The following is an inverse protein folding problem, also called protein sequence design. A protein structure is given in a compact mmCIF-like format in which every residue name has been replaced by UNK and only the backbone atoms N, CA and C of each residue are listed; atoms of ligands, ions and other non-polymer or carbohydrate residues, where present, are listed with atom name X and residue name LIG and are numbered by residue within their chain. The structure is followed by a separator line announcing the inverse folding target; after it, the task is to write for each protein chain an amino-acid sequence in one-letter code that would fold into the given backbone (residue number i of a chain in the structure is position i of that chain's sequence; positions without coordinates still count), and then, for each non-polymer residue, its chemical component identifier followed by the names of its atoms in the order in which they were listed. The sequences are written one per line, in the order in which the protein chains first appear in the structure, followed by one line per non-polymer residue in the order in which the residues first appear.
data_IF_253312220021
#
_entry.id   IF_253312220021
#
_cell.length_a   1.000
_cell.length_b   1.000
_cell.length_c   1.000
_cell.angle_alpha   90.00
_cell.angle_beta   90.00
_cell.angle_gamma   90.00
#
_symmetry.space_group_name_H-M   'P 1'
#
loop_
_entity.id
_entity.type
_entity.pdbx_description
1 polymer ?
#
# COMPACT_ATOMS: atom_id res chain seq x y z
N UNK A 1 -28.97 24.56 41.15
CA UNK A 1 -28.78 24.73 39.65
C UNK A 1 -28.32 25.18 38.28
N UNK A 2 -27.53 26.67 38.54
CA UNK A 2 -27.66 27.59 37.93
C UNK A 2 -25.63 27.57 36.69
N UNK A 3 -24.87 27.08 37.55
CA UNK A 3 -24.24 26.62 36.96
C UNK A 3 -23.33 25.74 35.93
N UNK A 4 -24.12 24.82 35.58
CA UNK A 4 -24.18 23.57 34.99
C UNK A 4 -24.64 24.10 33.53
N UNK A 5 -25.81 24.99 33.44
CA UNK A 5 -26.44 25.77 32.08
C UNK A 5 -25.33 26.59 31.06
N UNK A 6 -24.41 27.75 31.89
CA UNK A 6 -23.54 28.35 31.86
C UNK A 6 -22.26 27.90 30.65
N UNK A 7 -21.83 26.54 31.35
CA UNK A 7 -20.73 25.83 31.25
C UNK A 7 -20.91 25.06 29.47
N UNK A 8 -21.91 24.34 29.63
CA UNK A 8 -22.82 23.90 28.50
C UNK A 8 -22.91 24.96 27.04
N UNK A 9 -23.65 26.34 27.75
CA UNK A 9 -23.59 26.96 26.76
C UNK A 9 -22.48 27.63 25.92
N UNK A 10 -21.63 27.73 27.21
CA UNK A 10 -19.96 28.19 26.52
C UNK A 10 -19.06 27.51 25.87
N UNK A 11 -19.52 26.16 25.84
CA UNK A 11 -19.06 25.03 25.00
C UNK A 11 -19.61 24.80 23.37
N UNK A 12 -20.75 25.51 23.79
CA UNK A 12 -21.63 25.32 22.49
C UNK A 12 -21.09 26.34 21.36
N UNK A 13 -21.04 27.50 22.08
CA UNK A 13 -20.49 29.08 21.01
C UNK A 13 -18.91 28.94 20.91
N UNK A 14 -18.27 28.14 21.54
CA UNK A 14 -17.15 28.40 21.10
C UNK A 14 -16.21 27.04 20.08
N UNK A 15 -16.86 26.42 20.00
CA UNK A 15 -16.69 25.47 18.67
C UNK A 15 -15.52 24.20 19.25
N UNK A 16 -14.98 24.26 20.64
CA UNK A 16 -14.11 24.08 21.76
C UNK A 16 -14.56 22.46 22.54
N UNK A 17 -15.18 21.55 21.95
CA UNK A 17 -15.85 20.82 22.62
C UNK A 17 -14.39 19.56 22.30
N UNK A 18 -14.36 18.22 22.81
CA UNK A 18 -13.40 17.83 22.58
C UNK A 18 -14.23 16.14 21.44
N UNK A 19 -15.29 16.33 21.02
CA UNK A 19 -15.51 15.91 19.59
C UNK A 19 -15.60 17.22 18.97
N UNK A 20 -14.67 17.64 18.08
CA UNK A 20 -13.91 18.33 17.47
C UNK A 20 -14.15 17.12 15.74
N UNK A 21 -15.08 17.27 15.48
CA UNK A 21 -15.25 16.78 13.49
C UNK A 21 -14.21 17.76 13.30
N UNK A 22 -12.51 17.15 13.37
CA UNK A 22 -11.99 17.61 12.24
C UNK A 22 -12.71 16.75 10.56
N UNK A 23 -13.92 17.84 10.36
CA UNK A 23 -14.04 17.87 9.11
C UNK A 23 -12.73 18.51 8.05
N UNK A 24 -11.65 17.46 7.70
CA UNK A 24 -10.52 17.22 7.06
C UNK A 24 -11.64 17.56 5.42
N UNK A 25 -11.89 18.28 4.89
CA UNK A 25 -11.78 18.96 3.89
C UNK A 25 -10.33 19.68 3.80
N UNK A 26 -8.95 18.49 3.74
CA UNK A 26 -8.26 18.35 2.88
C UNK A 26 -7.65 17.02 3.15
N UNK A 27 -7.66 16.25 1.74
CA UNK A 27 -6.80 15.19 1.63
C UNK A 27 -7.07 14.47 0.48
N UNK A 28 -7.55 15.14 -0.48
CA UNK A 28 -7.50 14.39 -2.17
C UNK A 28 -6.24 14.80 -2.66
N UNK A 29 -5.16 14.96 -1.70
CA UNK A 29 -3.59 15.25 -2.02
C UNK A 29 -2.68 15.02 -1.12
N UNK A 30 -3.31 13.77 -0.21
CA UNK A 30 -2.67 12.87 0.58
C UNK A 30 -2.34 11.46 0.01
N UNK A 31 -3.81 11.22 -0.52
CA UNK A 31 -3.28 9.72 -1.25
C UNK A 31 -2.89 9.72 -2.29
N UNK A 32 -1.77 10.69 -2.82
CA UNK A 32 -1.20 10.79 -4.07
C UNK A 32 0.72 10.34 -3.89
N UNK A 33 0.69 11.74 -1.98
CA UNK A 33 1.84 11.81 -1.29
C UNK A 33 2.68 10.81 -0.71
N UNK A 34 1.73 9.21 -0.18
CA UNK A 34 2.12 8.92 0.51
C UNK A 34 2.57 7.36 -0.23
N UNK A 35 2.23 7.68 -1.70
CA UNK A 35 2.93 6.21 -2.71
C UNK A 35 4.17 6.63 -3.64
N UNK A 36 5.09 5.59 -4.03
CA UNK A 36 5.78 6.28 -4.37
C UNK A 36 5.86 6.01 -5.68
N UNK A 37 6.07 6.49 -7.11
CA UNK A 37 5.88 5.58 -8.50
C UNK A 37 7.28 5.13 -8.61
N UNK A 38 7.38 3.26 -9.06
CA UNK A 38 8.27 2.72 -9.89
C UNK A 38 7.82 2.63 -11.31
N UNK A 39 8.32 2.09 -11.92
CA UNK A 39 8.58 1.36 -13.13
C UNK A 39 8.66 -0.31 -13.16
N UNK A 40 7.95 -1.37 -13.21
CA UNK A 40 8.15 -2.42 -13.25
C UNK A 40 9.03 -3.14 -14.31
N UNK A 41 10.19 -3.49 -14.21
CA UNK A 41 11.04 -4.05 -15.02
C UNK A 41 10.52 -5.33 -15.06
N UNK A 42 10.00 -5.94 -14.30
CA UNK A 42 9.58 -8.04 -14.59
C UNK A 42 8.59 -8.33 -13.72
N UNK A 43 8.21 -8.62 -13.62
CA UNK A 43 7.37 -9.87 -12.78
C UNK A 43 8.13 -11.33 -12.92
N UNK A 44 8.47 -11.66 -11.35
CA UNK A 44 9.43 -12.89 -10.84
C UNK A 44 8.42 -13.63 -10.59
N UNK A 45 7.20 -13.78 -9.90
CA UNK A 45 6.13 -14.65 -9.49
C UNK A 45 4.74 -13.89 -9.38
N UNK A 46 3.87 -14.37 -8.94
CA UNK A 46 2.20 -13.79 -9.17
C UNK A 46 2.24 -12.51 -7.67
N UNK A 47 3.10 -12.90 -6.92
CA UNK A 47 2.96 -11.81 -5.77
C UNK A 47 4.48 -10.77 -5.77
N UNK A 48 5.42 -11.17 -6.33
CA UNK A 48 6.75 -10.67 -6.44
C UNK A 48 7.46 -10.34 -8.19
N UNK A 49 7.61 -8.88 -7.74
CA UNK A 49 8.34 -8.52 -9.36
C UNK A 49 9.26 -7.51 -9.15
N UNK A 50 9.90 -7.16 -9.61
CA UNK A 50 11.32 -6.08 -9.65
C UNK A 50 10.95 -4.24 -10.60
N UNK A 51 11.40 -3.44 -9.89
CA UNK A 51 11.34 -2.70 -10.06
C UNK A 51 12.31 -1.82 -9.98
N UNK A 52 12.19 -0.44 -11.08
CA UNK A 52 13.44 0.72 -10.83
C UNK A 52 12.20 1.88 -10.35
N UNK A 53 12.94 2.11 -9.02
CA UNK A 53 12.21 3.21 -8.59
C UNK A 53 12.56 4.60 -9.28
N UNK A 54 12.23 5.77 -8.23
CA UNK A 54 12.37 7.17 -8.66
C UNK A 54 13.93 7.31 -8.95
N UNK A 55 14.42 7.12 -7.83
CA UNK A 55 16.14 7.58 -8.03
C UNK A 55 16.72 6.08 -8.95
N UNK A 56 16.04 5.62 -9.52
CA UNK A 56 17.16 4.59 -10.71
C UNK A 56 17.34 3.09 -10.20
N UNK A 57 16.98 3.37 -9.03
CA UNK A 57 17.48 2.00 -8.20
C UNK A 57 16.47 1.06 -8.55
N UNK A 58 16.89 -0.28 -8.80
CA UNK A 58 16.21 -1.66 -8.80
C UNK A 58 16.04 -2.21 -7.05
N UNK A 59 14.41 -2.23 -7.28
CA UNK A 59 14.20 -2.95 -5.91
C UNK A 59 13.31 -4.09 -6.62
N UNK A 60 13.38 -4.98 -5.47
CA UNK A 60 12.65 -6.23 -5.11
C UNK A 60 11.12 -5.76 -4.46
N UNK A 61 10.00 -6.07 -5.10
CA UNK A 61 8.54 -5.82 -4.28
C UNK A 61 8.32 -7.55 -4.24
N UNK A 62 7.39 -7.38 -3.32
CA UNK A 62 6.81 -8.27 -2.36
C UNK A 62 5.39 -7.52 -2.00
N UNK A 63 4.25 -8.04 -2.97
CA UNK A 63 2.69 -7.78 -2.68
C UNK A 63 2.46 -8.23 -0.94
N UNK A 64 2.00 -7.18 -0.42
CA UNK A 64 0.96 -7.37 1.11
C UNK A 64 -0.45 -8.01 0.72
N UNK A 65 -0.46 -8.63 1.23
CA UNK A 65 -1.89 -9.87 1.92
C UNK A 65 -1.84 -10.43 0.33
N UNK A 66 -1.36 -10.90 -0.66
CA UNK A 66 -1.12 -12.24 -1.72
C UNK A 66 -0.24 -12.63 -1.27
N UNK A 67 -0.73 -13.97 -1.17
CA UNK A 67 0.51 -15.27 -1.43
C UNK A 67 0.04 -16.16 -2.48
N UNK A 68 0.76 -16.28 -3.16
CA UNK A 68 0.55 -17.08 -5.09
C UNK A 68 0.94 -18.20 -4.73
N UNK A 69 0.59 -19.34 -5.32
CA UNK A 69 1.14 -20.39 -5.30
C UNK A 69 2.64 -20.81 -6.03
N UNK A 70 3.59 -20.82 -5.06
CA UNK A 70 4.95 -20.84 -5.49
C UNK A 70 5.08 -21.71 -7.07
N UNK A 71 5.87 -20.78 -8.28
CA UNK A 71 5.79 -21.58 -9.36
C UNK A 71 7.37 -21.77 -9.58
N UNK A 72 8.19 -21.02 -9.02
CA UNK A 72 9.63 -21.62 -9.49
C UNK A 72 10.88 -21.85 -8.54
N UNK A 73 9.99 -22.40 -7.14
CA UNK A 73 10.97 -23.13 -6.36
C UNK A 73 11.22 -24.28 -6.95
N UNK A 74 12.84 -24.72 -7.03
CA UNK A 74 13.41 -26.17 -7.57
C UNK A 74 12.93 -27.21 -6.36
N UNK A 75 12.61 -28.37 -7.40
CA UNK A 75 12.44 -29.48 -6.46
C UNK A 75 11.00 -29.58 -5.91
N UNK A 76 10.41 -28.54 -5.97
CA UNK A 76 8.50 -28.33 -5.60
C UNK A 76 7.82 -28.69 -6.85
N UNK A 77 6.78 -29.03 -6.76
CA UNK A 77 5.27 -29.82 -7.88
C UNK A 77 4.92 -28.11 -8.22
N UNK A 78 4.41 -27.71 -9.15
CA UNK A 78 3.33 -26.78 -9.53
C UNK A 78 2.60 -26.44 -8.69
N UNK A 79 2.27 -25.98 -7.89
CA UNK A 79 1.03 -25.81 -7.63
C UNK A 79 -0.32 -25.44 -8.83
N UNK A 80 -1.32 -25.97 -8.12
CA UNK A 80 -2.60 -25.51 -8.66
C UNK A 80 -2.77 -23.83 -9.31
N UNK A 81 -3.24 -23.49 -10.43
CA UNK A 81 -3.48 -22.01 -10.10
C UNK A 81 -2.15 -21.18 -10.24
N UNK A 82 -1.11 -21.67 -9.85
CA UNK A 82 -0.28 -20.87 -9.65
C UNK A 82 0.52 -19.96 -11.11
N UNK A 83 0.66 -20.61 -12.17
CA UNK A 83 1.02 -19.93 -13.68
C UNK A 83 -0.37 -19.18 -13.79
N UNK A 84 -1.46 -19.21 -13.75
CA UNK A 84 -2.39 -18.26 -13.89
C UNK A 84 -2.63 -17.20 -13.71
N UNK A 85 -2.13 -17.29 -11.84
CA UNK A 85 -1.77 -16.16 -10.99
C UNK A 85 -0.68 -15.19 -12.03
N UNK A 86 0.53 -16.28 -11.91
CA UNK A 86 1.57 -15.37 -12.67
C UNK A 86 1.21 -14.38 -13.71
N UNK A 87 0.50 -15.74 -14.71
CA UNK A 87 -0.05 -14.82 -16.01
C UNK A 87 -0.72 -13.45 -15.98
N UNK A 88 -1.37 -13.74 -14.98
CA UNK A 88 -2.13 -12.46 -14.71
C UNK A 88 -1.45 -11.18 -14.19
N UNK A 89 -0.51 -11.17 -13.26
CA UNK A 89 0.29 -10.63 -12.40
C UNK A 89 1.74 -9.67 -14.03
N UNK A 90 1.81 -10.80 -14.48
CA UNK A 90 2.53 -10.66 -15.96
C UNK A 90 1.85 -9.64 -16.79
N UNK A 91 0.53 -9.80 -16.80
CA UNK A 91 -0.35 -8.75 -18.14
C UNK A 91 -0.66 -7.23 -17.44
N UNK A 92 -1.16 -7.51 -16.12
CA UNK A 92 -1.26 -6.30 -15.43
C UNK A 92 -0.11 -5.37 -14.78
N UNK A 93 0.89 -6.07 -14.89
CA UNK A 93 2.07 -5.36 -14.27
C UNK A 93 3.07 -4.94 -15.05
N UNK A 94 3.50 -5.95 -16.13
CA UNK A 94 5.13 -5.71 -16.46
C UNK A 94 4.92 -4.53 -17.42
N UNK A 95 6.03 -4.21 -17.49
CA UNK A 95 6.56 -2.78 -18.63
C UNK A 95 5.74 -1.88 -17.78
N UNK A 96 4.78 -1.27 -16.99
CA UNK A 96 4.24 -0.30 -16.46
C UNK A 96 4.79 0.18 -14.86
N UNK A 97 4.58 1.76 -15.48
CA UNK A 97 4.26 2.56 -14.17
C UNK A 97 3.08 1.98 -13.24
N UNK A 98 3.48 1.91 -11.63
CA UNK A 98 2.78 2.03 -10.74
C UNK A 98 2.89 2.18 -9.29
N UNK A 99 2.33 2.65 -8.95
CA UNK A 99 2.38 3.19 -7.12
C UNK A 99 2.53 2.79 -6.40
N UNK A 100 3.49 2.16 -4.97
CA UNK A 100 3.97 1.62 -4.19
C UNK A 100 3.25 2.25 -2.97
N UNK A 101 2.33 1.42 -1.74
CA UNK A 101 2.21 2.11 -0.90
C UNK A 101 2.32 1.11 0.12
N UNK A 102 3.18 1.71 0.85
CA UNK A 102 3.82 0.66 2.10
C UNK A 102 2.68 0.20 3.35
N UNK A 103 3.60 -0.57 3.89
CA UNK A 103 2.77 -0.62 5.23
C UNK A 103 3.89 -0.32 6.46
N UNK A 104 3.22 -0.40 8.02
CA UNK A 104 4.48 0.03 8.48
C UNK A 104 5.85 -0.26 8.70
N UNK A 105 6.31 -1.68 8.08
CA UNK A 105 7.35 -2.38 7.92
C UNK A 105 7.62 -2.11 6.46
N UNK A 106 8.76 -1.73 5.92
CA UNK A 106 8.99 -0.91 4.46
C UNK A 106 9.64 -2.75 4.04
N UNK A 107 10.18 -3.46 4.57
CA UNK A 107 11.48 -4.35 4.52
C UNK A 107 11.44 -5.25 4.99
N UNK A 108 10.81 -6.75 4.52
CA UNK A 108 11.36 -8.22 4.96
C UNK A 108 12.34 -8.66 6.00
N UNK A 109 13.05 -9.39 5.99
CA UNK A 109 14.11 -10.46 6.76
C UNK A 109 14.69 -10.50 5.37
N UNK A 110 14.44 -10.42 4.39
CA UNK A 110 15.30 -11.21 3.03
C UNK A 110 15.28 -9.72 1.89
N UNK A 111 15.03 -8.64 2.96
CA UNK A 111 15.29 -7.06 1.65
C UNK A 111 14.86 -6.91 0.68
N UNK A 112 13.45 -7.99 0.99
CA UNK A 112 12.42 -7.49 -0.80
C UNK A 112 11.44 -6.06 0.20
N UNK A 113 11.04 -5.44 -0.37
CA UNK A 113 10.35 -4.08 -0.17
C UNK A 113 9.01 -4.99 -0.10
N UNK A 114 7.88 -4.41 0.71
CA UNK A 114 6.46 -5.00 1.54
C UNK A 114 5.62 -3.61 0.97
N UNK A 115 4.94 -3.84 -0.44
CA UNK A 115 4.04 -3.07 -0.30
C UNK A 115 2.08 -3.09 -1.17
N UNK A 116 1.49 -2.59 -1.26
CA UNK A 116 0.57 -2.91 -2.06
C UNK A 116 0.44 -2.15 -3.50
N UNK A 117 -0.08 -2.43 -4.63
CA UNK A 117 0.24 -1.33 -6.16
C UNK A 117 -0.91 -1.02 -6.05
N UNK A 118 -0.78 0.06 -6.83
CA UNK A 118 -2.13 0.56 -7.58
C UNK A 118 -1.85 0.84 -9.37
#
# INVERSE_FOLDING_TARGET
AVLVVGVLAFQFINHTGPFKNNGSQSSNSTNIKDKEKVHVDRVVDGDTFVATNSEGKEIKVRLIGIDTPETVKPNTPVQPYGKEASNYSKQHLNGKDVYLEYDKEKEDRYGRTLAYVW
#
